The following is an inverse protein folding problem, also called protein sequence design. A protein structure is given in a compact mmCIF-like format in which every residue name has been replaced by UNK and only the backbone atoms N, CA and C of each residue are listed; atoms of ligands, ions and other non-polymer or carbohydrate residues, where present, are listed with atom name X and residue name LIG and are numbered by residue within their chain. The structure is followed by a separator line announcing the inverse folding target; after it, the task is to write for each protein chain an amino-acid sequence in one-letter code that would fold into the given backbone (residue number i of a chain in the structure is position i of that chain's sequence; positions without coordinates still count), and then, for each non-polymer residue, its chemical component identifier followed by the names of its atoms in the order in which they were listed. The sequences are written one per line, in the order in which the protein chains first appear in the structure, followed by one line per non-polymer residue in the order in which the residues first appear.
data_IF_643987110813
#
_entry.id   IF_643987110813
#
_cell.length_a   1.000
_cell.length_b   1.000
_cell.length_c   1.000
_cell.angle_alpha   90.00
_cell.angle_beta   90.00
_cell.angle_gamma   90.00
#
_symmetry.space_group_name_H-M   'P 1'
#
loop_
_entity.id
_entity.type
_entity.pdbx_description
1 polymer ?
#
# COMPACT_ATOMS: atom_id res chain seq x y z
N UNK A 1 51.13 25.67 -20.23
CA UNK A 1 49.71 24.43 -20.45
C UNK A 1 48.82 25.22 -20.71
N UNK A 2 48.26 24.54 -22.40
CA UNK A 2 47.66 25.10 -22.98
C UNK A 2 45.91 24.05 -22.36
N UNK A 3 45.16 24.72 -21.94
CA UNK A 3 44.12 24.02 -21.44
C UNK A 3 42.99 23.49 -23.05
N UNK A 4 43.23 22.63 -23.50
CA UNK A 4 42.35 22.45 -24.62
C UNK A 4 40.96 22.56 -24.14
N UNK A 5 40.19 23.35 -25.02
CA UNK A 5 38.47 23.28 -24.90
C UNK A 5 38.02 22.04 -25.14
N UNK A 6 38.38 21.23 -25.62
CA UNK A 6 37.82 19.69 -25.43
C UNK A 6 37.67 19.53 -23.91
N UNK A 7 38.83 19.29 -23.26
CA UNK A 7 38.69 18.71 -21.74
C UNK A 7 37.68 19.23 -21.28
N UNK A 8 37.57 20.23 -20.92
CA UNK A 8 36.47 20.87 -20.21
C UNK A 8 34.78 20.80 -20.89
N UNK A 9 34.70 20.65 -21.79
CA UNK A 9 33.51 20.61 -22.77
C UNK A 9 32.94 19.10 -22.38
N UNK A 10 34.19 17.95 -22.10
CA UNK A 10 33.79 16.46 -21.83
C UNK A 10 33.74 16.53 -20.00
N UNK A 11 34.52 17.09 -19.59
CA UNK A 11 34.29 16.88 -17.77
C UNK A 11 32.68 17.96 -17.37
N UNK A 12 31.89 19.35 -18.37
CA UNK A 12 30.81 19.59 -18.40
C UNK A 12 30.07 18.50 -18.81
N UNK A 13 29.95 17.53 -19.64
CA UNK A 13 28.88 17.04 -20.63
C UNK A 13 28.94 15.71 -19.48
N UNK A 14 29.80 15.07 -18.51
CA UNK A 14 29.65 14.35 -17.45
C UNK A 14 29.23 15.04 -16.25
N UNK A 15 29.06 16.23 -15.86
CA UNK A 15 28.87 16.84 -14.60
C UNK A 15 26.78 16.71 -15.44
N UNK A 16 26.74 16.97 -16.49
CA UNK A 16 25.06 17.13 -17.24
C UNK A 16 24.73 15.94 -17.04
N UNK A 17 25.30 15.10 -17.18
CA UNK A 17 24.78 13.31 -17.68
C UNK A 17 24.68 12.54 -15.83
N UNK A 18 25.61 12.93 -14.94
CA UNK A 18 25.29 12.81 -13.66
C UNK A 18 24.20 13.36 -12.46
N UNK A 19 23.87 14.61 -13.53
CA UNK A 19 23.44 15.19 -12.61
C UNK A 19 21.54 14.94 -12.46
N UNK A 20 21.29 14.47 -13.57
CA UNK A 20 20.04 13.61 -13.60
C UNK A 20 19.82 12.06 -11.95
N UNK A 21 21.14 11.66 -12.26
CA UNK A 21 21.23 10.95 -11.38
C UNK A 21 21.15 11.04 -9.61
N UNK A 22 21.43 11.84 -9.09
CA UNK A 22 20.96 12.37 -7.74
C UNK A 22 19.21 12.01 -7.58
N UNK A 23 18.47 12.85 -8.54
CA UNK A 23 17.19 12.52 -7.85
C UNK A 23 16.63 11.13 -8.31
N UNK A 24 17.05 9.97 -8.64
CA UNK A 24 16.69 8.88 -8.80
C UNK A 24 17.02 8.21 -7.89
N UNK A 25 18.13 8.50 -6.91
CA UNK A 25 18.55 7.63 -6.05
C UNK A 25 17.75 8.14 -4.87
N UNK A 26 17.53 9.16 -4.69
CA UNK A 26 16.33 9.87 -3.56
C UNK A 26 14.85 8.79 -3.67
N UNK A 27 14.69 7.91 -4.92
CA UNK A 27 13.31 7.68 -5.09
C UNK A 27 13.70 5.81 -5.01
N UNK A 28 15.11 5.20 -4.42
CA UNK A 28 15.38 4.11 -4.80
C UNK A 28 15.90 3.76 -3.58
N UNK A 29 14.98 3.02 -2.87
CA UNK A 29 15.67 2.09 -1.94
C UNK A 29 16.49 0.68 -1.77
N UNK A 30 17.37 0.55 -0.46
CA UNK A 30 18.10 -0.88 -0.55
C UNK A 30 16.80 -1.65 0.53
N UNK A 31 16.72 -2.77 0.71
CA UNK A 31 16.73 -3.68 1.56
C UNK A 31 17.37 -4.05 2.43
N UNK A 32 17.12 -3.85 3.73
CA UNK A 32 18.56 -3.88 4.80
C UNK A 32 18.47 -4.94 5.60
N UNK A 33 17.18 -5.37 5.94
CA UNK A 33 16.38 -7.16 6.29
C UNK A 33 15.26 -6.86 6.19
N UNK A 34 14.55 -8.67 6.27
CA UNK A 34 13.03 -9.00 6.20
C UNK A 34 12.67 -9.69 7.45
N UNK A 35 11.84 -9.59 8.07
CA UNK A 35 11.49 -10.71 8.91
C UNK A 35 9.60 -10.40 8.84
N UNK A 36 8.86 -11.13 9.27
CA UNK A 36 7.78 -11.46 9.60
C UNK A 36 6.69 -10.17 8.42
N UNK A 37 7.03 -10.37 7.54
CA UNK A 37 6.00 -9.83 6.61
C UNK A 37 6.82 -8.17 6.62
N UNK A 38 7.82 -7.79 7.38
CA UNK A 38 7.89 -6.37 7.42
C UNK A 38 9.45 -6.30 6.47
N UNK A 39 9.79 -5.18 6.03
CA UNK A 39 11.11 -4.80 5.23
C UNK A 39 11.62 -3.80 5.87
N UNK A 40 13.13 -3.48 6.45
CA UNK A 40 13.73 -2.48 6.66
C UNK A 40 13.81 -2.13 5.61
N UNK A 41 14.34 -0.66 4.64
CA UNK A 41 14.55 -0.40 3.91
C UNK A 41 15.15 1.31 3.96
N UNK A 42 16.68 1.15 3.50
CA UNK A 42 17.47 2.00 3.85
C UNK A 42 17.12 3.39 2.38
N UNK A 43 16.77 4.81 2.65
CA UNK A 43 16.52 5.54 1.55
C UNK A 43 15.27 5.73 1.73
N UNK A 44 14.59 6.50 0.20
CA UNK A 44 13.55 6.48 -0.18
C UNK A 44 12.95 7.62 0.82
N UNK A 45 14.20 8.72 0.36
CA UNK A 45 13.68 9.87 1.37
C UNK A 45 12.47 10.65 1.44
N UNK A 46 11.79 10.42 0.07
CA UNK A 46 10.52 11.54 -0.58
C UNK A 46 9.38 10.49 0.05
N UNK A 47 9.42 8.82 0.13
CA UNK A 47 8.13 8.42 0.79
C UNK A 47 7.13 9.04 1.29
N UNK A 48 5.43 8.78 1.54
CA UNK A 48 4.70 9.04 2.23
C UNK A 48 4.42 8.05 3.24
N UNK A 49 3.71 8.36 4.13
CA UNK A 49 3.05 7.43 5.22
C UNK A 49 1.79 6.90 3.91
N UNK A 50 1.53 5.57 4.43
CA UNK A 50 0.90 4.15 3.29
C UNK A 50 1.12 4.96 1.84
N UNK A 51 2.07 5.26 1.33
CA UNK A 51 2.11 5.16 -0.25
C UNK A 51 2.81 3.39 -0.12
N UNK A 52 2.04 3.16 -1.70
CA UNK A 52 2.77 1.97 -2.32
C UNK A 52 4.08 1.66 -2.99
N UNK A 53 4.87 1.06 -2.72
CA UNK A 53 5.85 0.56 -2.80
C UNK A 53 6.11 -0.82 -3.46
N UNK A 54 6.81 -0.53 -4.79
CA UNK A 54 7.36 -1.95 -5.67
C UNK A 54 9.04 -2.44 -5.34
N UNK A 55 8.92 -3.55 -4.43
CA UNK A 55 10.21 -4.50 -4.64
C UNK A 55 10.40 -4.64 -6.39
N UNK A 56 11.59 -5.40 -6.28
CA UNK A 56 12.51 -5.46 -7.68
C UNK A 56 12.08 -6.66 -8.30
N UNK A 57 11.21 -7.33 -7.13
CA UNK A 57 10.53 -8.68 -7.88
C UNK A 57 9.23 -8.76 -8.39
N UNK A 58 8.15 -7.54 -8.14
CA UNK A 58 7.17 -7.76 -8.48
C UNK A 58 6.23 -7.17 -7.45
N UNK A 59 6.85 -7.89 -6.30
CA UNK A 59 6.23 -7.84 -5.15
C UNK A 59 5.82 -6.22 -4.60
N UNK A 60 5.07 -6.18 -3.77
CA UNK A 60 4.14 -4.45 -3.43
C UNK A 60 4.07 -4.68 -2.00
N UNK A 61 4.00 -3.28 -1.62
CA UNK A 61 4.41 -3.27 -0.18
C UNK A 61 3.76 -1.42 0.57
N UNK A 62 3.61 -1.66 1.44
CA UNK A 62 2.87 -0.12 1.87
C UNK A 62 4.33 0.31 3.17
N UNK A 63 4.55 1.46 2.95
CA UNK A 63 5.36 1.98 4.06
C UNK A 63 4.61 2.79 4.94
N UNK A 64 4.81 2.57 6.58
CA UNK A 64 4.13 2.39 7.40
C UNK A 64 5.00 3.10 8.54
N UNK A 65 6.07 3.20 8.31
CA UNK A 65 7.15 4.07 9.68
C UNK A 65 8.17 4.40 8.78
N UNK A 66 8.19 6.06 8.89
CA UNK A 66 9.40 6.66 8.35
C UNK A 66 10.12 7.17 9.38
N UNK A 67 11.66 6.72 9.43
CA UNK A 67 12.49 6.82 9.66
C UNK A 67 13.23 7.81 9.42
N UNK A 68 14.64 8.91 10.53
CA UNK A 68 15.35 9.17 9.27
C UNK A 68 17.04 8.22 8.07
N UNK A 69 16.43 7.24 9.22
CA UNK A 69 17.76 6.30 8.72
C UNK A 69 16.90 5.44 7.62
N UNK A 70 15.82 5.00 8.06
CA UNK A 70 14.81 3.63 7.69
C UNK A 70 13.65 3.92 7.53
N UNK A 71 13.23 3.07 6.14
CA UNK A 71 11.54 3.10 6.13
C UNK A 71 11.15 1.65 6.30
N UNK A 72 10.14 1.15 6.86
CA UNK A 72 9.03 0.39 7.75
C UNK A 72 8.03 0.08 6.68
N UNK A 73 8.30 -0.88 5.75
CA UNK A 73 7.99 -1.35 4.41
C UNK A 73 6.71 -3.03 4.86
N UNK A 74 5.11 -3.25 4.78
CA UNK A 74 5.00 -3.93 5.03
C UNK A 74 4.56 -4.46 3.74
N UNK A 75 4.98 -5.96 3.48
CA UNK A 75 5.14 -6.67 1.95
C UNK A 75 3.73 -7.13 2.23
N UNK A 76 3.34 -6.88 0.80
CA UNK A 76 2.44 -7.55 0.95
C UNK A 76 2.43 -8.67 -0.60
N UNK A 77 2.42 -9.76 0.03
CA UNK A 77 2.46 -11.10 -0.52
C UNK A 77 3.38 -12.14 0.52
N UNK A 78 4.25 -13.27 -0.12
CA UNK A 78 5.19 -13.80 0.21
C UNK A 78 6.65 -13.19 0.66
N UNK A 79 7.03 -12.87 1.72
CA UNK A 79 7.94 -12.21 2.24
C UNK A 79 9.79 -12.96 1.81
N UNK A 80 9.50 -14.70 1.53
CA UNK A 80 10.64 -15.49 0.94
C UNK A 80 11.46 -14.92 -0.14
N UNK A 81 10.45 -14.34 -0.98
CA UNK A 81 10.82 -13.92 -2.01
C UNK A 81 11.96 -12.80 -2.15
N UNK A 82 12.13 -12.12 -1.01
CA UNK A 82 12.51 -10.17 -1.28
C UNK A 82 13.64 -11.01 -0.17
N UNK A 83 14.86 -10.61 -0.99
CA UNK A 83 16.08 -10.55 -0.38
C UNK A 83 16.98 -9.63 -0.03
N UNK A 84 17.86 -9.08 1.27
CA UNK A 84 18.56 -8.08 1.88
C UNK A 84 19.52 -7.52 0.51
N UNK A 85 19.72 -6.68 0.43
CA UNK A 85 20.26 -5.59 -0.64
C UNK A 85 19.34 -5.63 -2.02
N UNK A 86 17.91 -5.94 -2.13
CA UNK A 86 17.02 -5.72 -3.20
C UNK A 86 16.94 -4.75 -3.36
N UNK A 87 16.35 -3.91 -4.46
CA UNK A 87 16.15 -2.49 -4.76
C UNK A 87 14.86 -2.21 -4.62
N UNK A 88 14.24 -1.12 -3.62
CA UNK A 88 12.61 -0.80 -3.65
C UNK A 88 12.44 0.53 -4.07
N UNK A 89 11.45 0.57 -5.01
CA UNK A 89 11.30 1.58 -5.66
C UNK A 89 9.82 1.90 -5.24
N UNK A 90 9.26 3.43 -4.95
CA UNK A 90 8.24 4.09 -5.07
C UNK A 90 7.31 4.23 -6.14
N UNK A 91 5.87 4.27 -5.79
CA UNK A 91 5.21 4.22 -7.09
C UNK A 91 4.54 5.63 -7.08
N UNK A 92 4.61 6.63 -5.95
CA UNK A 92 4.15 8.13 -5.73
C UNK A 92 2.36 8.32 -5.74
N UNK A 93 1.75 6.79 -5.54
CA UNK A 93 0.47 6.55 -5.31
C UNK A 93 0.46 5.79 -4.09
N UNK A 94 -0.77 6.60 -3.27
CA UNK A 94 -1.08 6.37 -1.97
C UNK A 94 -2.10 4.54 -2.52
N UNK A 95 -2.06 3.78 -1.36
CA UNK A 95 -2.75 2.41 -1.93
C UNK A 95 -4.14 2.82 -1.89
N UNK A 96 -4.27 2.48 -3.01
CA UNK A 96 -5.92 2.16 -3.93
C UNK A 96 -5.91 0.75 -4.28
N UNK A 97 -7.48 0.58 -4.21
CA UNK A 97 -8.14 -0.73 -4.53
C UNK A 97 -9.01 -0.52 -6.03
N UNK A 98 -9.36 -1.17 -6.85
CA UNK A 98 -10.26 -1.23 -8.09
C UNK A 98 -11.18 -1.30 -6.94
N UNK A 99 -12.98 -0.71 -7.24
CA UNK A 99 -14.34 -0.19 -6.63
C UNK A 99 -15.10 -0.65 -8.01
N UNK A 100 -15.96 -0.83 -7.69
CA UNK A 100 -17.04 -0.63 -8.87
C UNK A 100 -17.89 -1.94 -8.50
N UNK A 101 -18.96 -1.99 -9.93
CA UNK A 101 -20.09 -3.08 -9.34
C UNK A 101 -19.40 -4.23 -10.30
N UNK A 102 -18.86 -4.14 -10.93
CA UNK A 102 -18.12 -5.55 -11.61
C UNK A 102 -17.03 -6.36 -10.60
N UNK A 103 -16.87 -5.94 -9.16
CA UNK A 103 -16.86 -6.48 -7.98
C UNK A 103 -17.61 -7.35 -7.75
N UNK A 104 -19.23 -7.52 -7.93
CA UNK A 104 -20.04 -7.97 -7.49
C UNK A 104 -20.02 -9.89 -7.82
N UNK A 105 -20.14 -10.46 -6.89
CA UNK A 105 -20.36 -11.91 -6.95
C UNK A 105 -18.99 -12.62 -7.63
N UNK A 106 -17.52 -11.90 -7.58
CA UNK A 106 -16.42 -12.11 -7.71
C UNK A 106 -15.38 -12.51 -6.66
N UNK A 107 -14.26 -13.29 -6.29
CA UNK A 107 -13.94 -13.25 -5.10
C UNK A 107 -12.26 -12.57 -5.87
N UNK A 108 -11.87 -11.67 -4.58
CA UNK A 108 -11.31 -11.23 -4.88
C UNK A 108 -9.87 -10.89 -3.74
N UNK A 109 -8.67 -10.78 -4.15
CA UNK A 109 -7.69 -10.32 -3.05
C UNK A 109 -7.97 -8.76 -2.57
N UNK A 110 -6.97 -8.91 -1.06
CA UNK A 110 -7.56 -7.34 -0.18
C UNK A 110 -6.58 -6.61 -1.56
N UNK A 111 -5.63 -6.59 -2.69
CA UNK A 111 -5.41 -5.34 -2.83
C UNK A 111 -6.00 -5.38 -4.24
N UNK A 112 -7.59 -5.85 -4.21
CA UNK A 112 -8.61 -6.35 -5.49
C UNK A 112 -7.84 -6.77 -7.02
N UNK A 113 -7.15 -8.13 -6.84
CA UNK A 113 -7.03 -8.76 -8.13
C UNK A 113 -8.04 -9.75 -7.56
N UNK A 114 -8.17 -9.84 -8.74
CA UNK A 114 -9.10 -11.69 -8.97
C UNK A 114 -8.75 -12.66 -8.39
N UNK A 115 -8.87 -13.74 -7.90
CA UNK A 115 -8.43 -14.78 -7.79
C UNK A 115 -9.07 -16.11 -7.72
N UNK A 116 -10.58 -15.88 -8.46
CA UNK A 116 -11.56 -16.44 -8.92
C UNK A 116 -11.53 -17.95 -10.46
N UNK A 117 -10.52 -16.80 -11.06
CA UNK A 117 -9.58 -17.39 -12.46
C UNK A 117 -10.81 -17.29 -13.56
N UNK A 118 -12.16 -16.29 -13.22
CA UNK A 118 -12.90 -15.96 -14.05
C UNK A 118 -12.71 -14.49 -15.15
N UNK A 119 -11.16 -14.48 -15.31
CA UNK A 119 -10.78 -13.43 -16.45
C UNK A 119 -10.75 -11.97 -15.05
N UNK A 120 -10.06 -11.25 -15.89
CA UNK A 120 -9.60 -9.47 -15.02
C UNK A 120 -11.63 -8.66 -15.19
N UNK A 121 -11.08 -7.47 -14.10
CA UNK A 121 -12.39 -7.32 -13.67
C UNK A 121 -12.29 -5.74 -14.18
N UNK A 122 -13.33 -5.26 -15.03
CA UNK A 122 -13.81 -4.25 -15.76
C UNK A 122 -14.10 -3.16 -14.79
N UNK A 123 -13.37 -2.52 -13.59
CA UNK A 123 -13.28 -1.26 -12.75
C UNK A 123 -12.70 -0.56 -13.34
N UNK A 124 -13.63 0.91 -13.43
CA UNK A 124 -12.89 1.77 -14.13
C UNK A 124 -12.70 2.99 -12.81
N UNK A 125 -13.02 2.55 -11.89
CA UNK A 125 -13.54 3.33 -10.79
C UNK A 125 -11.75 3.09 -9.38
N UNK A 126 -11.00 3.29 -8.86
CA UNK A 126 -10.06 3.00 -7.56
C UNK A 126 -10.38 4.02 -6.26
N UNK A 127 -10.54 3.21 -5.32
CA UNK A 127 -10.65 4.42 -4.24
C UNK A 127 -9.55 3.88 -3.32
N UNK A 128 -9.40 5.17 -2.27
CA UNK A 128 -8.00 5.04 -1.47
C UNK A 128 -7.99 4.12 -0.29
N UNK A 129 -7.64 3.16 0.11
CA UNK A 129 -7.79 2.77 1.18
C UNK A 129 -8.00 3.27 2.76
N UNK A 130 -7.63 4.08 2.83
CA UNK A 130 -8.10 5.26 4.04
C UNK A 130 -8.76 6.44 3.40
N UNK A 131 -10.07 6.34 3.30
CA UNK A 131 -11.27 7.42 2.67
C UNK A 131 -11.55 8.31 3.88
N UNK A 132 -11.37 9.49 4.13
CA UNK A 132 -12.30 10.42 5.05
C UNK A 132 -13.27 10.41 5.08
N UNK A 133 -13.99 9.84 6.61
CA UNK A 133 -15.53 9.34 6.57
C UNK A 133 -16.16 10.83 6.53
N UNK A 134 -17.03 10.56 6.17
CA UNK A 134 -18.20 11.50 5.93
C UNK A 134 -18.32 12.18 7.66
N UNK A 135 -18.11 13.40 7.74
CA UNK A 135 -18.21 14.05 9.17
C UNK A 135 -19.65 13.80 9.94
N UNK A 136 -19.22 14.57 10.98
CA UNK A 136 -20.43 14.23 12.54
C UNK A 136 -22.25 14.64 11.35
N UNK A 137 -22.81 14.11 11.66
CA UNK A 137 -24.37 13.76 11.99
C UNK A 137 -25.25 15.06 11.20
N UNK A 138 -24.96 15.91 10.77
CA UNK A 138 -25.40 16.37 9.56
C UNK A 138 -25.59 16.07 7.82
N UNK A 139 -24.64 14.93 7.37
CA UNK A 139 -24.80 14.50 6.37
C UNK A 139 -25.74 13.25 6.32
N UNK A 140 -25.89 12.51 7.77
CA UNK A 140 -26.68 11.59 7.97
C UNK A 140 -27.83 11.62 7.50
N UNK A 141 -28.41 10.95 6.23
CA UNK A 141 -29.48 10.64 6.11
C UNK A 141 -29.97 9.51 7.04
N UNK A 142 -30.97 9.98 7.64
CA UNK A 142 -32.10 9.06 8.66
C UNK A 142 -31.71 7.44 8.38
N UNK A 143 -31.05 6.91 8.98
CA UNK A 143 -30.68 4.84 8.85
C UNK A 143 -32.20 4.47 7.94
N UNK A 144 -32.47 3.75 6.89
CA UNK A 144 -33.29 3.00 6.14
C UNK A 144 -33.87 2.14 7.37
N UNK A 145 -34.78 1.98 7.84
CA UNK A 145 -35.20 0.77 8.79
C UNK A 145 -35.50 -0.47 7.72
N UNK A 146 -34.64 -1.47 7.75
CA UNK A 146 -35.23 -2.94 7.12
C UNK A 146 -33.76 -3.35 6.34
N UNK A 147 -32.66 -3.53 7.10
CA UNK A 147 -31.56 -4.30 7.18
C UNK A 147 -32.15 -5.12 8.19
N UNK A 148 -32.94 -6.51 7.68
CA UNK A 148 -33.51 -7.71 8.01
C UNK A 148 -32.47 -8.57 7.86
N UNK A 149 -31.65 -8.60 9.29
CA UNK A 149 -30.52 -9.69 9.77
C UNK A 149 -31.91 -10.69 10.08
N UNK A 150 -31.57 -11.65 9.57
CA UNK A 150 -32.34 -12.95 9.77
C UNK A 150 -32.09 -13.92 11.20
N UNK A 151 -31.23 -12.89 12.04
CA UNK A 151 -31.51 -13.42 13.43
C UNK A 151 -32.54 -13.29 14.19
N UNK A 152 -33.64 -14.48 13.91
CA UNK A 152 -34.50 -14.67 14.85
C UNK A 152 -33.73 -14.94 16.11
N UNK A 153 -33.64 -13.90 17.23
CA UNK A 153 -33.05 -14.24 18.61
C UNK A 153 -34.21 -15.46 19.06
N UNK A 154 -34.02 -16.12 19.09
CA UNK A 154 -34.63 -17.19 20.12
C UNK A 154 -34.47 -16.52 21.33
N UNK A 155 -35.08 -16.10 21.81
CA UNK A 155 -35.60 -15.72 23.47
C UNK A 155 -35.15 -16.84 24.22
N UNK A 156 -33.95 -16.86 24.89
CA UNK A 156 -33.54 -17.38 26.13
C UNK A 156 -34.62 -18.09 26.73
N UNK A 157 -35.27 -19.12 27.10
CA UNK A 157 -36.12 -19.24 27.63
C UNK A 157 -35.79 -18.86 29.39
N UNK A 158 -36.66 -17.93 29.74
CA UNK A 158 -36.70 -17.32 31.16
C UNK A 158 -36.08 -18.25 32.02
N UNK A 159 -35.18 -17.99 32.51
CA UNK A 159 -34.25 -18.64 33.67
C UNK A 159 -35.68 -18.22 34.99
N UNK A 160 -36.45 -19.03 35.67
CA UNK A 160 -37.40 -19.07 36.16
C UNK A 160 -36.46 -18.98 37.70
N UNK A 161 -37.43 -18.82 38.84
CA UNK A 161 -36.67 -18.50 40.27
C UNK A 161 -36.38 -19.51 40.81
N UNK A 162 -34.80 -19.30 41.16
CA UNK A 162 -34.35 -20.44 41.69
C UNK A 162 -34.43 -21.03 43.29
N UNK A 163 -35.13 -21.79 43.61
CA UNK A 163 -35.78 -22.18 44.95
C UNK A 163 -34.90 -22.03 45.68
N UNK A 164 -35.25 -21.12 47.04
CA UNK A 164 -34.97 -20.80 48.10
C UNK A 164 -34.13 -21.74 49.42
N UNK A 165 -33.35 -21.75 49.72
CA UNK A 165 -33.02 -22.96 50.69
C UNK A 165 -32.76 -21.82 51.77
#
# INVERSE_FOLDING_TARGET
MEIRAAEISAILRQQIENFGTEADVAEVGQVLSVGDGVARVHGLDNVQAGEMVEFENGVRGMALNLETDNVGIVIFGADREIKEGQTVKRTRAIVDVPVGKGLLGRVVDALGNPIDGKGPIGTRLSMALRPVCTGSCTERRGMIPGALTSTRRRSSAGIGPLPSI
#
